data_IF_001529429359
#
_entry.id   IF_001529429359
#
_cell.length_a   1.000
_cell.length_b   1.000
_cell.length_c   1.000
_cell.angle_alpha   90.00
_cell.angle_beta   90.00
_cell.angle_gamma   90.00
#
_symmetry.space_group_name_H-M   'P 1'
#
loop_
_entity.id
_entity.type
_entity.pdbx_description
1 polymer ?
#
# COMPACT_ATOMS: atom_id res chain seq x y z
N UNK A 1 28.71 -4.19 29.93
CA UNK A 1 27.90 -3.79 28.66
C UNK A 1 26.97 -4.65 28.87
N UNK A 2 25.49 -3.40 28.51
CA UNK A 2 24.24 -3.98 28.47
C UNK A 2 24.86 -4.22 26.84
N UNK A 3 24.08 -5.29 26.10
CA UNK A 3 24.30 -5.64 25.23
C UNK A 3 22.90 -5.35 24.50
N UNK A 4 22.94 -4.20 23.49
CA UNK A 4 21.70 -3.96 22.25
C UNK A 4 20.81 -4.92 22.20
N UNK A 5 19.67 -5.26 22.61
CA UNK A 5 19.12 -6.30 22.43
C UNK A 5 18.58 -5.42 20.67
N UNK A 6 18.83 -6.21 19.83
CA UNK A 6 18.50 -5.27 18.40
C UNK A 6 16.67 -5.71 18.94
N UNK A 7 15.34 -4.91 18.87
CA UNK A 7 13.88 -4.81 18.90
C UNK A 7 13.86 -4.50 16.99
N UNK A 8 12.99 -4.95 16.59
CA UNK A 8 12.92 -4.60 15.37
C UNK A 8 11.63 -3.25 15.93
N UNK A 9 12.06 -1.84 15.29
CA UNK A 9 11.57 -0.74 15.66
C UNK A 9 9.89 -0.56 14.62
N UNK A 10 9.26 0.35 15.47
CA UNK A 10 7.78 0.66 14.53
C UNK A 10 7.87 1.53 13.19
N UNK A 11 9.41 2.05 12.92
CA UNK A 11 9.62 2.56 11.61
C UNK A 11 10.28 1.22 11.05
N UNK A 12 10.86 0.54 11.30
CA UNK A 12 11.81 -0.58 10.39
C UNK A 12 10.47 -1.76 10.37
N UNK A 13 9.56 -1.55 10.68
CA UNK A 13 8.14 -2.37 10.30
C UNK A 13 7.05 -1.90 9.57
N UNK A 14 7.71 -0.47 9.36
CA UNK A 14 6.38 0.52 8.62
C UNK A 14 6.78 0.97 7.72
N UNK A 15 7.75 1.74 7.53
CA UNK A 15 7.69 2.76 6.42
C UNK A 15 8.69 1.84 5.42
N UNK A 16 9.70 1.89 5.52
CA UNK A 16 10.32 0.41 4.82
C UNK A 16 9.88 -0.90 3.97
N UNK A 17 8.44 -1.00 4.90
CA UNK A 17 8.25 -2.02 4.34
C UNK A 17 7.26 -1.63 3.10
N UNK A 18 6.50 -0.04 3.63
CA UNK A 18 5.37 0.23 2.81
C UNK A 18 6.20 0.98 1.11
N UNK A 19 7.44 1.07 1.76
CA UNK A 19 8.01 1.35 0.21
C UNK A 19 9.07 0.32 -0.83
N UNK A 20 9.01 -0.82 -0.10
CA UNK A 20 9.52 -2.05 -0.74
C UNK A 20 8.34 -2.65 -2.31
N UNK A 21 7.17 -2.93 -0.91
CA UNK A 21 6.22 -3.19 -1.49
C UNK A 21 5.39 -2.08 -2.71
N UNK A 22 5.34 -0.80 -2.36
CA UNK A 22 4.80 0.02 -3.80
C UNK A 22 5.61 0.14 -4.60
N UNK A 23 6.98 0.18 -4.58
CA UNK A 23 8.04 -0.21 -5.76
C UNK A 23 7.59 -1.31 -6.31
N UNK A 24 7.44 -2.43 -5.25
CA UNK A 24 6.89 -3.57 -6.62
C UNK A 24 5.65 -3.83 -7.34
N UNK A 25 4.76 -2.77 -6.69
CA UNK A 25 3.37 -2.82 -6.99
C UNK A 25 3.56 -2.00 -8.87
N UNK A 26 4.08 -0.62 -8.32
CA UNK A 26 4.54 -0.14 -9.82
C UNK A 26 4.80 -1.01 -10.33
N UNK A 27 5.98 -1.83 -10.67
CA UNK A 27 6.72 -2.37 -11.54
C UNK A 27 5.43 -3.86 -12.27
N UNK A 28 4.59 -4.23 -11.14
CA UNK A 28 3.80 -5.14 -11.86
C UNK A 28 2.49 -4.18 -12.20
N UNK A 29 2.03 -2.80 -11.85
CA UNK A 29 1.77 -2.24 -12.79
C UNK A 29 2.11 -2.02 -14.16
N UNK A 30 3.15 -1.69 -14.26
CA UNK A 30 4.01 -1.46 -15.29
C UNK A 30 4.28 -2.76 -16.20
N UNK A 31 4.11 -4.12 -16.08
CA UNK A 31 3.84 -5.29 -16.79
C UNK A 31 2.74 -5.06 -17.00
N UNK A 32 1.47 -4.51 -16.67
CA UNK A 32 0.09 -4.88 -16.78
C UNK A 32 -0.21 -4.17 -17.80
N UNK A 33 0.40 -2.34 -18.15
CA UNK A 33 0.41 -1.75 -18.85
C UNK A 33 0.63 -2.23 -20.18
N UNK A 34 1.93 -2.75 -20.03
CA UNK A 34 2.79 -3.24 -21.74
C UNK A 34 1.68 -4.46 -22.04
N UNK A 35 1.62 -5.35 -21.22
CA UNK A 35 0.57 -6.33 -21.51
C UNK A 35 -0.56 -6.45 -22.16
N UNK A 36 -1.48 -4.95 -21.56
CA UNK A 36 -2.50 -4.27 -22.39
C UNK A 36 -2.38 -3.74 -23.84
N UNK A 37 -1.16 -3.21 -23.54
CA UNK A 37 -0.63 -2.49 -25.25
C UNK A 37 -0.74 -3.09 -26.09
N UNK A 38 0.12 -4.76 -25.94
CA UNK A 38 0.84 -5.63 -26.46
C UNK A 38 -0.40 -6.45 -27.33
N UNK A 39 -1.54 -6.50 -26.06
CA UNK A 39 -2.51 -7.31 -27.09
C UNK A 39 -4.04 -6.44 -27.36
N UNK A 40 -3.55 -5.36 -27.69
CA UNK A 40 -4.70 -4.23 -27.65
C UNK A 40 -5.93 -3.88 -26.76
N UNK A 41 -5.50 -4.56 -25.65
CA UNK A 41 -6.73 -4.39 -24.50
C UNK A 41 -6.88 -2.51 -24.12
N UNK A 42 -7.82 -2.27 -23.93
CA UNK A 42 -8.39 -1.19 -23.28
C UNK A 42 -8.04 -1.25 -22.17
N UNK A 43 -7.07 -0.45 -21.63
CA UNK A 43 -6.46 -0.32 -19.76
C UNK A 43 -8.36 -0.40 -18.73
N UNK A 44 -9.19 0.57 -19.46
CA UNK A 44 -10.23 -0.03 -18.36
C UNK A 44 -10.77 -1.47 -18.17
N UNK A 45 -10.43 -2.18 -19.04
CA UNK A 45 -10.81 -3.05 -18.43
C UNK A 45 -10.48 -4.22 -17.41
N UNK A 46 -9.20 -3.87 -17.17
CA UNK A 46 -8.08 -4.71 -16.48
C UNK A 46 -8.35 -3.24 -14.98
N UNK A 47 -8.73 -2.35 -15.03
CA UNK A 47 -8.78 -1.68 -13.78
C UNK A 47 -10.01 -1.43 -13.43
N UNK A 48 -10.97 -1.88 -14.08
CA UNK A 48 -12.29 -1.98 -14.00
C UNK A 48 -12.68 -3.50 -13.59
N UNK A 49 -11.21 -4.95 -13.68
CA UNK A 49 -11.39 -5.99 -13.18
C UNK A 49 -11.94 -6.42 -11.73
N UNK A 50 -12.54 -7.11 -11.58
CA UNK A 50 -12.99 -7.42 -10.01
C UNK A 50 -13.33 -9.11 -9.68
N UNK A 51 -12.77 -9.86 -8.98
CA UNK A 51 -13.26 -11.02 -8.56
C UNK A 51 -14.71 -11.42 -8.29
N UNK A 52 -14.84 -10.51 -7.43
CA UNK A 52 -16.92 -10.78 -7.47
C UNK A 52 -17.61 -9.32 -7.41
N UNK A 53 -18.78 -9.77 -7.67
CA UNK A 53 -19.47 -8.24 -7.70
C UNK A 53 -19.54 -7.10 -6.34
N UNK A 54 -19.09 -7.56 -5.59
CA UNK A 54 -19.51 -7.16 -4.58
C UNK A 54 -17.60 -6.46 -3.61
N UNK A 55 -16.87 -7.10 -4.80
CA UNK A 55 -14.97 -6.17 -4.23
C UNK A 55 -14.94 -5.40 -4.88
N UNK A 56 -14.15 -4.81 -4.43
CA UNK A 56 -13.50 -3.16 -5.17
C UNK A 56 -12.57 -3.93 -6.37
N UNK A 57 -13.09 -3.15 -7.40
CA UNK A 57 -11.86 -3.44 -9.13
C UNK A 57 -10.71 -2.95 -8.61
N UNK A 58 -9.33 -3.12 -9.96
CA UNK A 58 -8.20 -3.34 -9.39
C UNK A 58 -7.76 -1.88 -9.16
N UNK A 59 -8.36 -0.52 -9.75
CA UNK A 59 -8.49 0.84 -9.60
C UNK A 59 -8.40 0.84 -8.14
N UNK A 60 -9.26 0.91 -7.63
CA UNK A 60 -9.60 0.58 -6.27
C UNK A 60 -8.36 -0.28 -4.94
N UNK A 61 -8.51 -1.03 -5.50
CA UNK A 61 -7.65 -1.99 -4.61
C UNK A 61 -5.57 -0.96 -4.26
N UNK A 62 -5.27 -0.61 -5.97
CA UNK A 62 -4.10 0.40 -6.01
C UNK A 62 -4.53 1.59 -5.13
N UNK A 63 -5.25 2.50 -5.39
CA UNK A 63 -5.94 3.24 -4.11
C UNK A 63 -5.60 2.82 -2.63
N UNK A 64 -6.49 2.27 -2.16
CA UNK A 64 -6.81 1.84 -0.82
C UNK A 64 -5.22 1.29 0.01
N UNK A 65 -4.53 0.78 -0.85
CA UNK A 65 -3.51 0.37 -0.70
C UNK A 65 -1.76 1.72 -0.29
N UNK A 66 -2.21 2.29 -0.96
CA UNK A 66 -1.15 4.06 -1.10
C UNK A 66 -2.04 4.63 0.08
N UNK A 67 -3.50 4.33 0.61
CA UNK A 67 -3.86 4.79 1.53
C UNK A 67 -3.53 4.65 3.01
N UNK A 68 -3.57 3.02 2.99
CA UNK A 68 -2.72 2.59 4.25
C UNK A 68 -1.70 2.52 4.42
N UNK A 69 -0.68 3.09 3.06
CA UNK A 69 0.36 3.43 3.46
C UNK A 69 0.94 4.48 3.67
N UNK A 70 0.56 5.82 3.37
CA UNK A 70 0.44 7.20 4.03
C UNK A 70 -0.01 7.80 5.01
N UNK A 71 -1.02 6.59 4.83
CA UNK A 71 -2.40 7.08 6.14
C UNK A 71 -1.34 6.44 7.58
N UNK A 72 -0.81 5.33 7.58
CA UNK A 72 -0.11 4.77 8.48
C UNK A 72 0.84 5.42 9.00
N UNK A 73 1.49 5.95 7.91
CA UNK A 73 2.83 6.62 8.34
C UNK A 73 2.88 8.25 8.74
N UNK A 74 1.50 8.46 8.45
CA UNK A 74 1.44 10.28 8.93
C UNK A 74 1.01 9.53 10.42
N UNK A 75 -0.07 9.07 10.88
CA UNK A 75 -0.55 8.50 11.75
C UNK A 75 0.50 8.03 13.16
N UNK A 76 1.32 7.14 12.54
CA UNK A 76 2.39 6.76 13.34
C UNK A 76 3.62 8.16 14.24
N UNK A 77 3.38 9.25 12.99
CA UNK A 77 4.63 10.24 12.98
C UNK A 77 3.66 11.05 13.60
N UNK A 78 2.23 10.74 14.27
CA UNK A 78 1.03 12.15 14.91
C UNK A 78 1.24 13.23 13.32
N UNK A 79 1.11 13.36 12.66
CA UNK A 79 0.61 14.32 11.56
C UNK A 79 -0.30 14.41 10.69
N UNK A 80 -0.58 15.00 9.62
CA UNK A 80 -1.84 15.23 9.18
C UNK A 80 -1.55 14.15 8.01
N UNK A 81 -3.18 13.33 7.75
CA UNK A 81 -2.64 12.42 6.31
C UNK A 81 -3.08 12.97 5.23
N UNK A 82 -2.48 13.38 4.63
CA UNK A 82 -2.95 13.86 3.00
C UNK A 82 -3.82 13.18 2.25
N UNK A 83 -4.41 13.96 1.50
CA UNK A 83 -5.79 13.43 1.39
C UNK A 83 -5.44 13.81 -0.16
N UNK A 84 -5.48 12.55 -1.04
CA UNK A 84 -5.58 12.16 -2.64
C UNK A 84 -7.17 12.38 -3.10
N UNK A 85 -7.20 12.57 -4.65
CA UNK A 85 -7.95 12.41 -5.38
C UNK A 85 -8.18 10.68 -5.79
N UNK A 86 -9.32 10.31 -5.87
CA UNK A 86 -9.50 8.75 -6.34
C UNK A 86 -9.94 9.11 -8.14
N UNK A 87 -9.00 9.67 -8.41
CA UNK A 87 -9.62 9.61 -9.94
C UNK A 87 -8.58 9.13 -10.97
N UNK A 88 -7.88 8.05 -10.72
CA UNK A 88 -6.68 7.53 -11.43
C UNK A 88 -8.01 6.21 -12.27
N UNK A 89 -7.36 6.80 -13.76
CA UNK A 89 -8.27 6.10 -14.66
C UNK A 89 -7.32 5.21 -15.89
N UNK A 90 -5.98 5.37 -15.57
CA UNK A 90 -5.02 4.95 -16.44
C UNK A 90 -3.61 3.84 -15.37
N UNK A 91 -3.01 3.45 -16.00
CA UNK A 91 -2.01 2.44 -15.23
C UNK A 91 -1.09 3.70 -15.05
N UNK A 92 -0.70 4.39 -15.65
CA UNK A 92 0.48 5.88 -15.35
C UNK A 92 -0.28 6.43 -14.43
N UNK A 93 -1.43 6.88 -14.58
CA UNK A 93 -1.70 7.77 -13.13
C UNK A 93 -1.71 6.85 -11.75
N UNK A 94 -1.96 5.70 -12.11
CA UNK A 94 -2.27 4.64 -10.23
C UNK A 94 -0.36 4.57 -10.30
N UNK A 95 0.47 4.74 -11.32
CA UNK A 95 1.42 4.70 -11.28
C UNK A 95 2.36 5.95 -9.90
N UNK A 96 1.74 6.91 -10.85
CA UNK A 96 2.35 8.41 -10.45
C UNK A 96 1.37 8.49 -9.02
N UNK A 97 0.09 8.21 -8.64
CA UNK A 97 -0.25 8.13 -7.21
C UNK A 97 1.00 7.02 -6.47
N UNK A 98 1.56 6.46 -6.82
CA UNK A 98 2.14 4.99 -5.72
C UNK A 98 3.65 6.46 -5.81
N UNK A 99 4.12 6.96 -7.07
CA UNK A 99 5.62 7.37 -6.95
C UNK A 99 5.43 8.58 -5.78
N UNK A 100 4.25 9.49 -5.93
CA UNK A 100 3.64 10.64 -4.59
C UNK A 100 3.54 9.99 -3.43
N UNK A 101 3.36 9.23 -3.39
CA UNK A 101 3.07 7.94 -1.71
C UNK A 101 4.41 7.52 -1.48
N UNK A 102 4.94 7.10 -2.28
CA UNK A 102 6.43 6.86 -1.77
C UNK A 102 7.05 8.17 -1.58
N UNK A 103 7.00 9.28 -2.61
CA UNK A 103 8.19 10.50 -2.02
C UNK A 103 7.16 10.96 -0.31
N UNK A 104 6.56 11.15 -0.19
CA UNK A 104 5.53 11.22 1.31
C UNK A 104 6.34 10.03 2.35
N UNK A 105 6.12 8.86 2.11
CA UNK A 105 6.59 7.60 2.92
C UNK A 105 8.26 7.86 3.66
N UNK A 106 8.70 7.84 2.46
CA UNK A 106 10.42 8.35 2.42
C UNK A 106 10.89 9.39 2.97
N UNK A 107 9.65 10.39 2.88
CA UNK A 107 10.69 11.50 4.00
C UNK A 107 10.63 11.40 5.70
N UNK A 108 9.88 10.74 5.90
CA UNK A 108 10.35 10.30 7.68
C UNK A 108 11.30 9.11 7.71
N UNK A 109 11.37 9.80 8.84
CA UNK A 109 12.99 8.93 9.50
C UNK A 109 12.59 8.15 10.97
N UNK A 110 13.60 7.32 11.27
CA UNK A 110 13.01 6.55 12.57
C UNK A 110 12.78 7.28 13.59
N UNK A 111 13.58 8.71 14.02
CA UNK A 111 13.11 9.73 15.18
C UNK A 111 11.23 10.01 14.78
N UNK A 112 10.51 9.92 13.58
CA UNK A 112 9.59 10.72 13.62
C UNK A 112 8.18 9.56 13.85
N UNK A 113 8.79 8.03 14.00
CA UNK A 113 7.86 6.78 13.63
C UNK A 113 8.28 6.26 15.01
N UNK A 114 9.88 6.19 15.72
CA UNK A 114 10.00 5.01 16.80
C UNK A 114 9.31 6.06 17.85
N UNK A 115 9.05 4.80 18.74
CA UNK A 115 8.19 5.37 20.23
C UNK A 115 6.70 5.34 20.02
N UNK A 116 6.02 5.54 18.59
CA UNK A 116 4.94 5.47 18.39
C UNK A 116 4.11 4.25 19.09
N UNK A 117 4.61 3.30 19.62
CA UNK A 117 3.98 2.21 19.89
C UNK A 117 2.80 1.95 20.83
N UNK A 118 2.71 3.43 21.96
CA UNK A 118 1.66 3.50 22.73
C UNK A 118 0.61 4.71 22.44
N UNK A 119 0.92 5.51 21.29
CA UNK A 119 -0.07 6.42 20.86
C UNK A 119 -1.24 6.17 20.37
N UNK A 120 -2.16 7.08 20.98
CA UNK A 120 -3.80 6.70 20.87
C UNK A 120 -3.61 6.88 19.31
N UNK A 121 -4.35 6.06 18.32
CA UNK A 121 -4.62 6.35 17.16
C UNK A 121 -6.61 5.99 17.10
N UNK A 122 -7.01 7.51 16.26
CA UNK A 122 -8.72 7.17 15.93
C UNK A 122 -8.74 7.45 14.93
N UNK A 123 -9.62 6.63 14.12
CA UNK A 123 -9.77 6.26 13.12
C UNK A 123 -11.32 6.04 12.57
N UNK A 124 -12.00 6.90 11.53
CA UNK A 124 -13.22 5.90 10.87
C UNK A 124 -13.15 5.52 9.94
N UNK A 125 -13.57 3.93 10.00
CA UNK A 125 -13.62 3.16 8.72
C UNK A 125 -15.55 2.83 8.68
N UNK A 126 -15.86 3.17 7.59
CA UNK A 126 -17.63 3.19 6.83
C UNK A 126 -17.84 4.39 7.95
N UNK A 127 -18.99 3.71 8.91
CA UNK A 127 -19.75 4.23 9.83
C UNK A 127 -18.86 4.26 11.67
N UNK A 128 -17.92 3.59 11.37
CA UNK A 128 -17.48 3.17 12.86
C UNK A 128 -16.48 3.72 12.93
N UNK A 129 -16.28 4.37 14.55
CA UNK A 129 -14.86 5.29 15.02
C UNK A 129 -14.29 4.00 15.55
N UNK A 130 -12.48 3.82 15.18
CA UNK A 130 -12.31 2.67 15.50
C UNK A 130 -10.68 3.34 16.09
N UNK A 131 -10.33 2.87 17.57
CA UNK A 131 -9.47 3.56 18.56
C UNK A 131 -8.07 2.14 18.82
N UNK A 132 -7.16 2.68 18.39
CA UNK A 132 -5.95 1.35 18.63
C UNK A 132 -4.69 2.47 19.44
N UNK A 133 -4.34 1.48 19.74
CA UNK A 133 -2.56 1.55 20.09
C UNK A 133 -2.07 1.72 19.06
N UNK A 134 -0.47 2.68 18.62
CA UNK A 134 -0.14 2.83 17.65
C UNK A 134 0.33 1.31 17.19
N UNK A 135 1.06 0.46 18.02
CA UNK A 135 1.70 -0.67 17.21
C UNK A 135 0.41 -1.88 16.71
N UNK A 136 -0.56 -1.81 18.18
CA UNK A 136 -1.56 -2.76 17.69
C UNK A 136 -2.24 -2.07 16.19
N UNK A 137 -2.38 -0.96 15.99
CA UNK A 137 -2.87 -0.15 14.52
C UNK A 137 -1.87 -1.03 13.67
N UNK A 138 -0.48 -0.55 14.18
CA UNK A 138 0.44 -1.11 12.85
C UNK A 138 0.31 -2.55 12.41
N UNK A 139 -0.07 -3.30 13.34
CA UNK A 139 0.37 -5.05 13.19
C UNK A 139 -0.85 -5.69 12.83
N UNK A 140 -2.08 -5.17 13.85
CA UNK A 140 -3.59 -6.10 13.84
C UNK A 140 -4.19 -5.67 12.46
N UNK A 141 -4.03 -3.94 11.51
CA UNK A 141 -5.00 -3.27 11.34
C UNK A 141 -4.20 -2.85 10.08
N UNK A 142 -3.11 -2.04 10.13
CA UNK A 142 -2.51 -1.38 9.15
C UNK A 142 -1.94 -2.45 8.01
N UNK A 143 -1.08 -3.45 8.41
CA UNK A 143 -0.43 -4.22 8.06
C UNK A 143 -1.20 -4.94 6.71
N UNK A 144 -1.96 -5.74 7.93
CA UNK A 144 -2.96 -7.07 7.24
C UNK A 144 -4.33 -6.05 5.78
N UNK A 145 -4.50 -4.97 6.29
CA UNK A 145 -5.73 -4.51 4.94
C UNK A 145 -4.23 -4.01 3.87
N UNK A 146 -3.41 -3.60 4.04
CA UNK A 146 -2.21 -3.31 3.00
C UNK A 146 -1.63 -4.42 2.38
N UNK A 147 -1.33 -5.56 2.86
CA UNK A 147 -0.87 -6.66 2.32
C UNK A 147 -2.06 -7.43 1.36
N UNK A 148 -3.28 -7.06 2.30
CA UNK A 148 -4.73 -7.51 1.07
C UNK A 148 -5.05 -6.75 0.18
N UNK A 149 -4.87 -5.67 0.15
CA UNK A 149 -5.00 -4.98 -1.17
C UNK A 149 -3.98 -5.18 -2.23
N UNK A 150 -2.51 -5.15 -1.72
CA UNK A 150 -1.27 -5.28 -2.93
C UNK A 150 -1.73 -6.72 -3.18
N UNK A 151 -1.98 -7.92 -2.38
CA UNK A 151 -2.09 -8.60 -3.03
C UNK A 151 -3.05 -9.16 -3.70
N UNK A 152 -4.51 -8.54 -3.25
CA UNK A 152 -5.50 -8.64 -4.60
C UNK A 152 -5.45 -7.93 -5.72
N UNK A 153 -4.57 -6.86 -5.37
CA UNK A 153 -4.11 -6.40 -6.76
C UNK A 153 -3.23 -7.20 -7.91
N UNK A 154 -2.76 -7.91 -7.11
CA UNK A 154 -1.64 -8.91 -7.62
C UNK A 154 -2.20 -9.94 -8.33
N UNK A 155 -3.12 -10.97 -7.48
CA UNK A 155 -4.06 -11.61 -8.25
C UNK A 155 -4.86 -11.51 -8.74
N UNK A 156 -5.71 -9.98 -8.65
CA UNK A 156 -6.85 -10.04 -10.22
C UNK A 156 -5.67 -9.49 -11.37
N UNK A 157 -4.39 -8.97 -11.94
CA UNK A 157 -3.82 -9.00 -12.63
C UNK A 157 -3.51 -10.41 -12.92
N UNK A 158 -2.95 -11.23 -12.26
CA UNK A 158 -2.62 -12.34 -12.33
C UNK A 158 -4.07 -13.44 -13.27
N UNK A 159 -4.48 -12.96 -13.11
CA UNK A 159 -6.10 -13.46 -13.06
C UNK A 159 -6.42 -13.41 -14.55
N UNK A 160 -5.80 -12.22 -15.02
CA UNK A 160 -6.09 -11.69 -16.33
C UNK A 160 -4.98 -11.80 -17.12
N UNK A 161 -4.09 -12.93 -16.71
CA UNK A 161 -3.35 -13.51 -17.58
C UNK A 161 -1.60 -12.50 -17.81
N UNK A 162 -1.31 -11.78 -17.05
CA UNK A 162 -0.59 -10.61 -17.05
C UNK A 162 0.73 -11.69 -16.48
N UNK A 163 2.02 -11.59 -17.61
CA UNK A 163 2.87 -12.74 -16.74
C UNK A 163 4.20 -12.29 -15.18
N UNK A 164 3.32 -11.85 -14.79
CA UNK A 164 3.66 -12.15 -13.00
C UNK A 164 3.97 -13.33 -12.32
N UNK A 165 4.82 -13.06 -11.21
CA UNK A 165 4.51 -14.15 -10.54
C UNK A 165 5.42 -14.11 -9.08
N UNK A 166 5.40 -14.68 -8.05
CA UNK A 166 5.79 -14.63 -6.67
C UNK A 166 6.77 -13.55 -7.26
N UNK A 167 8.02 -13.22 -7.42
CA UNK A 167 9.20 -12.60 -7.17
C UNK A 167 9.16 -11.65 -7.88
N UNK A 168 7.85 -10.89 -8.77
CA UNK A 168 7.46 -9.57 -8.48
C UNK A 168 6.88 -9.09 -7.34
N UNK A 169 5.95 -9.82 -6.74
CA UNK A 169 5.50 -9.84 -5.61
C UNK A 169 6.34 -8.87 -4.53
N UNK A 170 7.56 -10.39 -4.02
CA UNK A 170 7.80 -9.87 -3.10
C UNK A 170 9.38 -9.26 -3.12
N UNK A 171 10.17 -8.90 -4.64
CA UNK A 171 11.08 -7.93 -5.46
C UNK A 171 12.53 -8.71 -4.61
N UNK A 172 13.13 -7.98 -4.91
CA UNK A 172 14.76 -8.15 -4.55
C UNK A 172 14.83 -8.42 -2.67
N UNK A 173 15.69 -9.22 -2.49
CA UNK A 173 16.19 -9.18 -1.23
C UNK A 173 17.08 -9.09 -1.10
#
# INVERSE_FOLDING_TARGET
>A
MKGSVMSLSMYQASAPVFVAMLNNLAAILEKAEAYAKERKIDESVLLNWRFAPDMFPLTRQVQIATDFAKGTTARLAGVDVPKYADDEASFAALRQRIAKTLTFVEAFRPADIDGSEGRDITLTAGSRELNFKGQTYLLRFALPNFYFHVTTAYDLLRACGVGIGKMDYIGAI
#
